data_IF_090732139194
#
_entry.id   IF_090732139194
#
_cell.length_a   1.000
_cell.length_b   1.000
_cell.length_c   1.000
_cell.angle_alpha   90.00
_cell.angle_beta   90.00
_cell.angle_gamma   90.00
#
_symmetry.space_group_name_H-M   'P 1'
#
loop_
_entity.id
_entity.type
_entity.pdbx_description
1 polymer ?
#
# COMPACT_ATOMS: atom_id res chain seq x y z
N UNK A 1 -64.72 43.99 -38.71
CA UNK A 1 -63.97 43.43 -37.30
C UNK A 1 -62.62 43.43 -37.42
N UNK A 2 -62.07 44.81 -36.58
CA UNK A 2 -60.18 44.27 -36.20
C UNK A 2 -60.18 43.38 -35.15
N UNK A 3 -59.33 42.49 -35.70
CA UNK A 3 -58.43 41.51 -34.12
C UNK A 3 -57.13 42.40 -34.19
N UNK A 4 -56.94 41.97 -32.79
CA UNK A 4 -55.79 42.52 -32.38
C UNK A 4 -54.58 41.32 -32.03
N UNK A 5 -53.79 41.38 -32.42
CA UNK A 5 -52.77 41.30 -31.98
C UNK A 5 -51.80 41.34 -30.81
N UNK A 6 -51.99 39.74 -30.20
CA UNK A 6 -51.28 39.69 -28.63
C UNK A 6 -49.80 38.89 -28.93
N UNK A 7 -48.99 40.05 -28.38
CA UNK A 7 -47.34 39.81 -28.38
C UNK A 7 -46.90 39.15 -27.43
N UNK A 8 -46.38 37.78 -27.60
CA UNK A 8 -45.63 37.14 -26.59
C UNK A 8 -44.43 37.50 -26.73
N UNK A 9 -44.49 37.75 -25.32
CA UNK A 9 -43.10 38.34 -24.42
C UNK A 9 -42.52 37.17 -24.16
N UNK A 10 -40.73 36.57 -23.84
CA UNK A 10 -40.31 35.81 -24.14
C UNK A 10 -38.91 36.46 -22.70
N UNK A 11 -39.75 35.69 -21.77
CA UNK A 11 -38.71 35.84 -20.32
C UNK A 11 -37.58 34.74 -20.44
N UNK A 12 -36.14 35.47 -20.71
CA UNK A 12 -35.26 34.88 -20.66
C UNK A 12 -35.01 34.49 -19.24
N UNK A 13 -35.28 33.39 -18.96
CA UNK A 13 -34.70 32.50 -17.77
C UNK A 13 -33.21 32.68 -17.39
N UNK A 14 -32.63 33.33 -16.35
CA UNK A 14 -31.24 33.74 -15.78
C UNK A 14 -30.59 32.14 -15.87
N UNK A 15 -29.57 31.68 -16.74
CA UNK A 15 -29.05 30.86 -16.19
C UNK A 15 -27.94 31.15 -14.77
N UNK A 16 -28.39 30.38 -13.63
CA UNK A 16 -27.38 29.97 -12.59
C UNK A 16 -26.21 29.71 -12.83
N UNK A 17 -25.29 30.77 -13.36
CA UNK A 17 -23.69 29.85 -13.11
C UNK A 17 -23.50 29.45 -11.66
N UNK A 18 -23.46 28.05 -11.69
CA UNK A 18 -22.81 27.13 -10.25
C UNK A 18 -21.23 27.64 -10.74
N UNK A 19 -20.80 28.29 -9.71
CA UNK A 19 -19.55 28.94 -9.21
C UNK A 19 -18.94 27.33 -9.23
N UNK A 20 -18.19 27.06 -9.78
CA UNK A 20 -17.21 25.99 -8.90
C UNK A 20 -16.67 25.61 -7.87
N UNK A 21 -17.25 24.98 -7.16
CA UNK A 21 -16.81 24.67 -5.58
C UNK A 21 -15.49 24.52 -5.61
N UNK A 22 -15.06 25.25 -5.03
CA UNK A 22 -13.47 25.27 -5.23
C UNK A 22 -13.14 24.36 -3.58
N UNK A 23 -13.09 22.70 -4.20
CA UNK A 23 -12.86 22.57 -3.09
C UNK A 23 -11.32 22.73 -2.51
N UNK A 24 -11.58 23.17 -1.76
CA UNK A 24 -9.67 23.51 -0.76
C UNK A 24 -8.63 22.44 -1.02
N UNK A 25 -8.09 22.49 -1.89
CA UNK A 25 -7.00 21.75 -1.50
C UNK A 25 -6.68 20.85 -0.67
N UNK A 26 -6.77 19.33 -0.24
CA UNK A 26 -6.13 18.86 0.79
C UNK A 26 -5.11 19.38 1.24
N UNK A 27 -5.12 20.27 2.83
CA UNK A 27 -3.52 19.99 3.28
C UNK A 27 -2.97 18.82 3.70
N UNK A 28 -1.33 19.23 3.57
CA UNK A 28 -0.72 17.83 4.23
C UNK A 28 -0.37 18.37 5.59
N UNK A 29 -1.55 17.47 6.22
CA UNK A 29 -0.70 17.40 8.04
C UNK A 29 0.02 16.69 8.43
N UNK A 30 0.45 16.14 7.94
CA UNK A 30 2.07 15.14 8.70
C UNK A 30 2.35 14.24 6.81
N UNK A 31 4.04 14.96 7.18
CA UNK A 31 5.03 14.47 6.20
C UNK A 31 5.79 12.98 6.93
N UNK A 32 6.13 12.15 6.60
CA UNK A 32 6.91 11.44 7.09
C UNK A 32 8.22 11.42 5.80
N UNK A 33 9.44 12.27 6.56
CA UNK A 33 10.70 11.78 5.81
C UNK A 33 11.49 12.16 6.66
N UNK A 34 12.32 11.84 7.44
CA UNK A 34 13.42 12.25 8.69
C UNK A 34 14.77 11.15 8.61
N UNK A 35 15.79 11.30 7.30
CA UNK A 35 17.08 10.69 8.02
C UNK A 35 17.47 10.68 8.88
N UNK A 36 17.63 11.75 9.67
CA UNK A 36 18.04 12.15 11.02
C UNK A 36 17.32 11.84 12.36
N UNK A 37 16.24 11.49 11.74
CA UNK A 37 15.06 10.84 13.35
C UNK A 37 15.56 9.61 12.86
N UNK A 38 15.72 9.02 12.13
CA UNK A 38 15.42 7.39 11.70
C UNK A 38 16.87 6.72 11.97
N UNK A 39 17.81 6.87 12.98
CA UNK A 39 19.26 6.95 12.82
C UNK A 39 19.16 5.01 13.36
N UNK A 40 18.53 3.77 13.01
CA UNK A 40 19.52 2.76 12.83
C UNK A 40 18.37 1.75 11.57
N UNK A 41 18.65 2.32 10.29
CA UNK A 41 18.05 1.51 9.03
C UNK A 41 16.79 1.90 8.55
N UNK A 42 16.74 3.24 8.89
CA UNK A 42 15.63 3.66 7.47
C UNK A 42 14.54 3.23 8.10
N UNK A 43 14.00 2.68 9.08
CA UNK A 43 12.55 2.93 10.04
C UNK A 43 12.15 3.59 10.60
N UNK A 44 11.03 3.89 10.75
CA UNK A 44 9.96 4.86 11.51
C UNK A 44 8.26 4.33 11.34
N UNK A 45 8.00 4.41 12.77
CA UNK A 45 6.46 4.35 13.15
C UNK A 45 5.96 5.16 13.81
N UNK A 46 4.50 4.97 13.97
CA UNK A 46 3.94 5.81 15.18
C UNK A 46 2.46 5.98 14.84
N UNK A 47 1.92 7.19 15.47
CA UNK A 47 0.37 7.40 15.48
C UNK A 47 0.15 8.41 14.81
N UNK A 48 -0.95 8.97 13.60
CA UNK A 48 -1.72 9.94 13.51
C UNK A 48 -3.01 10.16 13.61
N UNK A 49 -3.92 11.16 13.89
CA UNK A 49 -5.30 10.98 14.25
C UNK A 49 -5.46 9.94 14.43
N UNK A 50 -5.45 8.78 15.24
CA UNK A 50 -5.68 7.48 15.46
C UNK A 50 -5.50 6.77 14.91
N UNK A 51 -4.43 6.75 14.14
CA UNK A 51 -4.30 5.46 12.30
C UNK A 51 -2.90 5.59 12.88
N UNK A 52 -2.39 3.82 13.26
CA UNK A 52 -1.20 3.74 13.26
C UNK A 52 -0.26 3.88 11.55
N UNK A 53 0.96 4.58 11.63
CA UNK A 53 1.62 4.18 10.72
C UNK A 53 2.89 3.06 10.62
N UNK A 54 3.68 2.73 9.35
CA UNK A 54 4.96 2.59 9.39
C UNK A 54 5.63 2.53 8.01
N UNK A 55 6.67 2.63 8.07
CA UNK A 55 7.79 3.40 7.04
C UNK A 55 8.99 2.58 7.14
N UNK A 56 9.19 2.51 6.27
CA UNK A 56 10.79 1.33 6.20
C UNK A 56 11.08 1.85 4.49
N UNK A 57 12.70 2.48 4.39
CA UNK A 57 13.63 2.46 3.42
C UNK A 57 15.08 1.46 3.62
N UNK A 58 15.00 0.93 2.62
CA UNK A 58 15.98 0.17 2.54
C UNK A 58 17.03 0.92 1.30
N UNK A 59 18.46 1.63 1.83
CA UNK A 59 18.98 2.68 0.42
C UNK A 59 20.51 2.20 0.91
N UNK A 60 21.29 1.81 -0.53
CA UNK A 60 22.45 0.88 -0.73
C UNK A 60 23.66 2.43 -0.25
N UNK A 61 23.34 3.62 -0.60
CA UNK A 61 23.59 4.70 -0.46
C UNK A 61 23.24 5.54 1.13
N UNK A 62 24.12 6.18 1.95
CA UNK A 62 23.63 6.62 3.29
C UNK A 62 22.67 7.79 3.19
N UNK A 63 21.53 7.75 3.44
CA UNK A 63 20.58 8.77 3.30
C UNK A 63 20.42 10.00 3.48
N UNK A 64 20.55 10.54 2.92
CA UNK A 64 21.03 12.31 2.80
C UNK A 64 19.33 12.88 2.58
N UNK A 65 18.47 12.44 2.07
CA UNK A 65 17.11 12.98 1.97
C UNK A 65 16.18 11.46 1.43
N UNK A 66 15.21 11.47 1.79
CA UNK A 66 14.24 10.32 1.67
C UNK A 66 14.49 9.99 0.38
N UNK A 67 14.13 9.18 -0.42
CA UNK A 67 13.79 8.50 -1.79
C UNK A 67 12.11 8.14 -1.63
N UNK A 68 11.16 8.26 -0.50
CA UNK A 68 9.63 7.98 -0.40
C UNK A 68 9.34 8.82 0.80
N UNK A 69 8.33 9.88 0.30
CA UNK A 69 8.05 10.88 1.05
C UNK A 69 6.40 10.32 1.17
N UNK A 70 6.33 9.97 2.22
CA UNK A 70 4.60 9.84 2.87
C UNK A 70 3.68 11.23 3.65
N UNK A 71 3.42 11.88 2.36
CA UNK A 71 2.35 12.95 3.19
C UNK A 71 1.02 12.20 3.40
N UNK A 72 0.51 12.30 4.50
CA UNK A 72 -1.11 12.21 5.76
C UNK A 72 -1.70 13.15 5.04
N UNK A 73 -3.04 13.28 4.57
CA UNK A 73 -3.63 14.44 3.94
C UNK A 73 -4.69 14.12 5.01
N UNK A 74 -6.11 15.15 5.10
CA UNK A 74 -7.30 15.20 5.52
C UNK A 74 -7.38 14.84 7.20
N UNK A 75 -8.46 16.25 7.85
CA UNK A 75 -8.89 16.22 9.03
C UNK A 75 -9.22 14.83 9.71
N UNK A 76 -9.66 13.70 9.03
CA UNK A 76 -10.41 12.20 9.28
C UNK A 76 -9.22 11.03 9.63
N UNK A 77 -7.59 11.51 9.12
CA UNK A 77 -6.76 10.50 9.45
C UNK A 77 -6.39 9.28 8.49
N UNK A 78 -7.42 9.29 7.36
CA UNK A 78 -7.48 7.77 6.75
C UNK A 78 -7.29 7.98 5.01
N UNK A 79 -6.73 9.33 4.74
CA UNK A 79 -6.28 9.57 3.63
C UNK A 79 -4.82 9.76 3.76
N UNK A 80 -3.79 9.00 2.35
CA UNK A 80 -2.16 9.81 2.37
C UNK A 80 -1.94 9.09 1.01
N UNK A 81 -0.96 10.42 0.90
CA UNK A 81 -0.44 10.47 -0.86
C UNK A 81 0.97 9.95 -0.20
N UNK A 82 1.79 8.98 -0.89
CA UNK A 82 3.10 8.62 -0.96
C UNK A 82 3.56 9.10 -2.23
N UNK A 83 5.18 9.81 -2.40
CA UNK A 83 5.51 10.48 -3.52
C UNK A 83 6.69 9.41 -3.54
N UNK A 84 7.32 9.46 -4.32
CA UNK A 84 8.82 8.84 -4.75
C UNK A 84 9.47 8.82 -5.69
N UNK A 85 10.58 9.27 -5.52
CA UNK A 85 11.82 9.59 -6.28
C UNK A 85 13.06 8.73 -6.36
N UNK A 86 13.01 7.00 -6.47
CA UNK A 86 14.17 6.60 -5.43
C UNK A 86 15.37 6.66 -6.47
N UNK A 87 16.15 6.36 -5.95
CA UNK A 87 17.65 6.48 -6.57
C UNK A 87 17.77 5.37 -7.90
N UNK A 88 18.00 5.32 -9.01
CA UNK A 88 18.78 4.78 -9.76
C UNK A 88 19.68 3.58 -9.17
N UNK A 89 19.39 2.54 -8.85
CA UNK A 89 20.07 1.60 -8.40
C UNK A 89 18.87 -0.29 -8.19
N UNK A 90 19.68 -1.09 -8.65
CA UNK A 90 19.39 -2.48 -8.22
C UNK A 90 19.19 -2.66 -6.40
N UNK A 91 18.11 -2.44 -5.95
CA UNK A 91 18.28 -2.84 -4.29
C UNK A 91 18.25 -1.89 -3.12
N UNK A 92 17.47 -0.67 -3.94
CA UNK A 92 16.16 0.16 -3.05
C UNK A 92 15.19 -0.26 -3.28
N UNK A 93 14.75 -0.38 -1.61
CA UNK A 93 13.30 -0.73 -1.26
C UNK A 93 12.73 -0.12 -0.32
N UNK A 94 11.65 0.40 -0.88
CA UNK A 94 11.07 1.49 0.59
C UNK A 94 9.42 0.89 0.72
N UNK A 95 8.96 0.68 1.67
CA UNK A 95 7.82 0.56 2.50
C UNK A 95 6.85 1.15 3.19
N UNK A 96 5.27 1.54 3.03
CA UNK A 96 4.81 2.72 3.86
C UNK A 96 3.60 2.63 4.09
N UNK A 97 3.03 3.34 4.81
CA UNK A 97 1.22 3.25 4.71
C UNK A 97 0.37 3.58 6.16
N UNK A 98 -0.64 3.49 5.99
CA UNK A 98 -1.63 4.00 6.90
C UNK A 98 -2.39 2.27 7.70
N UNK A 99 -2.77 1.84 9.34
CA UNK A 99 -3.18 1.24 9.31
C UNK A 99 -3.66 0.84 11.04
N UNK A 100 -2.72 -0.28 11.81
CA UNK A 100 -3.38 -0.39 13.15
C UNK A 100 -2.12 -1.19 13.54
N UNK A 101 -1.85 -0.71 14.93
CA UNK A 101 -0.13 -1.40 15.38
C UNK A 101 -0.47 -2.43 15.81
N UNK A 102 -2.31 -2.93 15.74
CA UNK A 102 -1.98 -4.32 16.11
C UNK A 102 -2.65 -5.07 14.85
N UNK A 103 -2.06 -6.00 13.83
CA UNK A 103 -2.99 -6.96 13.46
C UNK A 103 -4.33 -7.36 13.33
N UNK A 104 -5.08 -8.11 13.18
CA UNK A 104 -6.42 -8.88 13.08
C UNK A 104 -6.47 -9.68 12.21
N UNK A 105 -6.79 -10.99 12.28
CA UNK A 105 -6.59 -12.27 11.41
C UNK A 105 -8.58 -12.29 10.75
N UNK A 106 -9.04 -11.57 10.98
CA UNK A 106 -10.55 -11.26 10.22
C UNK A 106 -10.88 -10.26 9.88
N UNK A 107 -9.67 -8.86 9.71
CA UNK A 107 -10.01 -7.23 9.45
C UNK A 107 -10.53 -7.38 8.18
N UNK A 108 -11.28 -6.65 7.67
CA UNK A 108 -12.19 -6.30 6.80
C UNK A 108 -12.00 -4.96 6.56
N UNK A 109 -11.43 -4.24 5.74
CA UNK A 109 -11.00 -2.82 5.08
C UNK A 109 -11.91 -2.12 3.97
N UNK A 110 -12.17 -1.30 3.75
CA UNK A 110 -12.42 -0.66 2.61
C UNK A 110 -11.50 0.21 2.05
N UNK A 111 -11.17 0.28 1.02
CA UNK A 111 -9.90 1.34 0.56
C UNK A 111 -10.36 1.71 -0.80
N UNK A 112 -9.41 2.84 -1.29
CA UNK A 112 -9.84 3.55 -2.13
C UNK A 112 -8.08 3.60 -2.79
N UNK A 113 -7.79 3.58 -4.00
CA UNK A 113 -6.66 3.78 -4.94
C UNK A 113 -6.79 4.50 -6.19
N UNK A 114 -7.03 6.40 -5.29
CA UNK A 114 -7.18 7.52 -6.07
C UNK A 114 -6.35 7.31 -7.20
N UNK A 115 -4.99 7.59 -7.35
CA UNK A 115 -3.91 7.53 -8.17
C UNK A 115 -3.29 6.35 -7.50
N UNK A 116 -2.46 5.89 -9.04
CA UNK A 116 -0.91 4.84 -8.95
C UNK A 116 -0.28 5.00 -10.29
N UNK A 117 0.63 5.94 -9.74
CA UNK A 117 1.42 5.99 -11.28
C UNK A 117 3.08 5.43 -10.87
N UNK A 118 3.70 5.25 -12.18
CA UNK A 118 5.08 4.97 -11.54
C UNK A 118 5.56 5.32 -13.26
N UNK A 119 7.12 5.58 -13.51
CA UNK A 119 7.98 5.92 -15.07
C UNK A 119 8.41 5.01 -14.91
N UNK A 120 8.32 3.87 -14.15
CA UNK A 120 9.42 2.57 -14.48
C UNK A 120 8.54 1.64 -15.28
N UNK A 121 9.97 0.73 -16.35
CA UNK A 121 9.14 0.26 -17.53
C UNK A 121 9.68 -1.18 -17.06
N UNK A 122 10.52 -1.60 -15.30
CA UNK A 122 10.78 -3.11 -15.03
C UNK A 122 10.34 -3.36 -13.99
N UNK A 123 10.23 -1.64 -13.05
CA UNK A 123 10.27 -2.66 -11.59
C UNK A 123 8.39 -2.24 -11.36
N UNK A 124 7.98 -2.64 -10.57
CA UNK A 124 6.86 -2.27 -9.64
C UNK A 124 6.19 -1.49 -8.07
N UNK A 125 5.74 -0.10 -8.40
CA UNK A 125 4.79 0.13 -7.18
C UNK A 125 3.49 -1.04 -6.78
N UNK A 126 3.64 -1.35 -5.83
CA UNK A 126 2.47 -2.56 -4.94
C UNK A 126 1.77 -1.44 -4.34
N UNK A 127 0.23 -1.87 -4.48
CA UNK A 127 -0.45 -1.99 -3.09
C UNK A 127 -1.04 -2.81 -2.71
N UNK A 128 -0.83 -2.88 -1.37
CA UNK A 128 -0.91 -4.20 -0.47
C UNK A 128 -1.53 -4.12 0.87
N UNK A 129 -1.91 -4.80 1.14
CA UNK A 129 -2.48 -5.07 3.08
C UNK A 129 -1.11 -6.29 3.23
N UNK A 130 -0.24 -4.86 3.88
CA UNK A 130 0.87 -5.50 4.32
C UNK A 130 1.36 -5.59 6.32
N UNK A 131 2.27 -6.62 6.56
CA UNK A 131 2.39 -6.54 8.27
C UNK A 131 2.94 -7.80 8.48
N UNK A 132 3.35 -7.67 9.94
CA UNK A 132 3.68 -8.75 10.33
C UNK A 132 3.25 -9.92 11.56
N UNK A 133 3.11 -10.90 11.97
CA UNK A 133 2.54 -12.16 12.95
C UNK A 133 3.91 -12.18 13.85
N UNK A 134 3.83 -12.37 15.17
CA UNK A 134 5.07 -12.20 16.07
C UNK A 134 4.67 -13.16 16.91
N UNK A 135 5.53 -14.30 16.68
CA UNK A 135 5.02 -15.51 17.56
C UNK A 135 6.28 -15.63 18.36
N UNK A 136 6.45 -15.06 19.69
CA UNK A 136 7.76 -15.09 20.14
C UNK A 136 8.77 -14.42 19.30
N UNK A 137 10.31 -14.59 19.47
CA UNK A 137 11.06 -14.12 18.82
C UNK A 137 10.94 -14.43 17.11
N UNK A 138 9.69 -15.21 16.75
CA UNK A 138 9.78 -15.34 14.97
C UNK A 138 9.29 -14.29 14.80
N UNK A 139 9.82 -14.22 13.91
CA UNK A 139 8.77 -12.66 12.32
C UNK A 139 8.74 -13.61 11.41
N UNK A 140 7.51 -13.45 10.91
CA UNK A 140 6.63 -13.56 9.72
C UNK A 140 6.01 -12.86 9.08
N UNK A 141 6.57 -12.10 7.87
CA UNK A 141 6.18 -10.88 7.22
C UNK A 141 4.87 -11.53 6.34
N UNK A 142 4.29 -10.82 5.83
CA UNK A 142 2.67 -10.72 5.11
C UNK A 142 2.44 -9.79 4.04
N UNK A 143 1.95 -9.97 2.85
CA UNK A 143 0.97 -9.58 1.84
C UNK A 143 -0.13 -9.69 0.99
N UNK A 144 -0.79 -8.86 1.01
CA UNK A 144 -2.32 -9.05 0.11
C UNK A 144 -2.27 -8.46 -0.53
N UNK A 145 -1.35 -8.44 -1.99
CA UNK A 145 -1.64 -7.55 -2.83
C UNK A 145 -2.08 -7.21 -3.91
N UNK A 146 -2.86 -6.18 -4.03
CA UNK A 146 -4.20 -5.96 -4.50
C UNK A 146 -4.61 -5.10 -6.02
N UNK A 147 -3.14 -4.38 -5.85
CA UNK A 147 -2.89 -3.91 -7.21
C UNK A 147 -1.35 -2.99 -7.33
N UNK A 148 -1.18 -3.12 -8.11
CA UNK A 148 -0.06 -2.32 -8.75
C UNK A 148 -0.08 -1.81 -10.16
N UNK A 149 1.13 -0.85 -9.99
CA UNK A 149 1.77 0.03 -11.57
C UNK A 149 3.34 -0.61 -12.23
N UNK A 150 3.37 -1.07 -13.08
CA UNK A 150 4.36 -1.64 -13.86
C UNK A 150 4.10 -2.43 -15.03
N UNK A 151 4.86 -3.32 -15.51
CA UNK A 151 5.37 -4.21 -16.28
C UNK A 151 4.70 -5.64 -15.99
N UNK A 152 3.59 -6.31 -16.50
CA UNK A 152 3.15 -7.57 -16.21
C UNK A 152 2.76 -7.50 -15.15
N UNK A 153 2.02 -9.26 -14.94
CA UNK A 153 2.09 -9.61 -13.32
C UNK A 153 2.91 -9.43 -12.20
N UNK A 154 2.59 -9.14 -10.77
CA UNK A 154 3.90 -9.35 -9.81
C UNK A 154 4.03 -10.46 -9.51
N UNK A 155 5.22 -11.18 -8.95
CA UNK A 155 5.67 -12.17 -8.44
C UNK A 155 6.66 -11.85 -7.80
N UNK A 156 6.49 -12.22 -6.37
CA UNK A 156 7.88 -12.01 -5.14
C UNK A 156 8.94 -12.67 -5.61
N UNK A 157 10.46 -12.04 -5.58
CA UNK A 157 11.49 -12.71 -5.67
C UNK A 157 11.81 -13.53 -4.96
N UNK A 158 12.19 -14.80 -4.98
CA UNK A 158 13.01 -15.92 -4.20
C UNK A 158 14.46 -16.03 -4.33
N UNK A 159 15.02 -14.80 -3.29
CA UNK A 159 16.20 -15.04 -3.22
C UNK A 159 16.87 -16.10 -2.71
N UNK A 160 16.92 -17.05 -2.57
CA UNK A 160 17.46 -18.63 -2.17
C UNK A 160 17.30 -19.20 -3.64
N UNK A 161 16.38 -19.05 -4.58
CA UNK A 161 16.57 -19.81 -5.79
C UNK A 161 16.74 -18.86 -6.83
N UNK A 162 17.07 -17.24 -6.48
CA UNK A 162 17.86 -16.30 -7.66
C UNK A 162 16.94 -16.31 -8.82
N UNK A 163 15.36 -16.20 -8.36
CA UNK A 163 14.64 -16.60 -9.40
C UNK A 163 12.75 -16.09 -8.68
N UNK A 164 12.06 -15.76 -9.50
CA UNK A 164 10.65 -15.41 -9.32
C UNK A 164 9.79 -17.02 -8.39
N UNK A 165 9.44 -16.51 -7.60
CA UNK A 165 9.10 -17.70 -6.28
C UNK A 165 7.71 -18.55 -6.76
N UNK A 166 7.83 -19.77 -6.74
CA UNK A 166 6.93 -20.48 -7.46
C UNK A 166 5.67 -20.99 -6.50
N UNK A 167 4.88 -20.87 -7.29
CA UNK A 167 2.94 -20.82 -6.17
C UNK A 167 2.66 -21.82 -5.36
N UNK A 168 2.73 -21.46 -4.95
CA UNK A 168 2.01 -23.08 -4.02
C UNK A 168 0.38 -22.60 -3.56
N UNK A 169 -0.08 -22.53 -5.30
CA UNK A 169 -1.35 -22.48 -5.20
C UNK A 169 -2.36 -21.28 -5.35
N UNK A 170 -3.87 -21.27 -4.85
CA UNK A 170 -4.57 -19.98 -4.92
C UNK A 170 -5.34 -20.05 -3.72
N UNK A 171 -5.88 -18.98 -3.51
CA UNK A 171 -7.10 -18.31 -2.41
C UNK A 171 -8.18 -17.41 -3.42
N UNK A 172 -9.14 -18.05 -3.42
CA UNK A 172 -10.19 -16.57 -3.80
C UNK A 172 -11.14 -16.44 -2.27
N UNK A 173 -10.78 -14.70 -2.87
CA UNK A 173 -11.19 -14.08 -1.73
C UNK A 173 -11.47 -12.69 -2.88
N UNK A 174 -12.61 -11.49 -1.73
CA UNK A 174 -13.06 -10.10 -2.37
C UNK A 174 -13.05 -10.36 -3.83
N UNK A 175 -13.86 -11.66 -4.51
CA UNK A 175 -14.41 -11.87 -5.90
C UNK A 175 -13.30 -11.95 -7.00
N UNK A 176 -12.50 -12.58 -6.17
CA UNK A 176 -11.06 -12.62 -6.90
C UNK A 176 -10.31 -13.70 -6.59
N UNK A 177 -8.93 -14.40 -7.95
CA UNK A 177 -8.39 -15.47 -7.81
C UNK A 177 -7.12 -14.78 -7.29
N UNK A 178 -6.21 -15.07 -5.69
CA UNK A 178 -4.91 -14.58 -5.99
C UNK A 178 -3.71 -16.23 -6.02
N UNK A 179 -2.80 -15.99 -6.34
CA UNK A 179 -1.78 -16.74 -6.60
C UNK A 179 -1.08 -16.63 -5.00
N UNK A 180 -0.56 -17.54 -4.54
CA UNK A 180 -0.04 -17.80 -3.30
C UNK A 180 1.64 -18.21 -3.35
N UNK A 181 2.20 -17.32 -2.36
CA UNK A 181 3.76 -17.84 -2.60
C UNK A 181 4.26 -17.69 -0.91
N UNK A 182 5.56 -18.36 -0.88
CA UNK A 182 5.93 -18.66 0.19
C UNK A 182 7.39 -18.38 0.14
N UNK A 183 7.76 -16.97 0.54
CA UNK A 183 9.60 -16.70 0.12
C UNK A 183 10.60 -16.61 1.45
N UNK A 184 11.25 -17.34 1.50
CA UNK A 184 12.41 -17.26 2.36
C UNK A 184 13.28 -15.67 2.09
N UNK A 185 13.26 -15.21 3.59
CA UNK A 185 14.45 -14.24 3.39
C UNK A 185 15.01 -14.10 4.65
N UNK A 186 16.79 -13.24 4.29
CA UNK A 186 17.13 -12.71 5.34
C UNK A 186 17.35 -11.25 5.38
N UNK A 187 16.81 -10.48 6.22
CA UNK A 187 17.13 -9.31 6.56
C UNK A 187 16.33 -8.65 7.93
N UNK A 188 16.15 -7.30 7.49
CA UNK A 188 15.98 -7.00 9.18
C UNK A 188 13.67 -7.20 9.51
N UNK A 189 13.89 -7.70 10.78
CA UNK A 189 13.00 -8.45 11.20
C UNK A 189 12.10 -6.90 12.23
N UNK A 190 10.64 -7.49 12.34
CA UNK A 190 10.05 -6.88 12.95
C UNK A 190 10.10 -6.67 14.38
N UNK A 191 9.87 -8.26 14.72
CA UNK A 191 9.96 -8.95 16.04
C UNK A 191 10.53 -9.47 16.61
N UNK A 192 12.14 -10.29 15.87
CA UNK A 192 13.40 -10.86 16.23
C UNK A 192 14.69 -9.92 16.69
N UNK A 193 14.27 -10.52 18.17
CA UNK A 193 15.34 -10.00 19.13
C UNK A 193 16.38 -10.78 19.18
N UNK A 194 16.75 -11.70 18.04
CA UNK A 194 17.91 -12.86 17.94
C UNK A 194 18.90 -12.87 16.92
N UNK A 195 20.07 -13.18 17.26
CA UNK A 195 20.86 -13.34 16.23
C UNK A 195 20.22 -13.78 14.41
N UNK A 196 19.72 -14.45 14.61
CA UNK A 196 19.16 -14.83 13.31
C UNK A 196 18.34 -14.08 12.48
N UNK A 197 18.76 -13.21 11.14
CA UNK A 197 17.91 -12.36 10.72
C UNK A 197 16.82 -13.23 9.18
N UNK A 198 17.00 -14.12 9.59
CA UNK A 198 15.83 -15.18 8.68
C UNK A 198 14.59 -15.84 9.15
N UNK A 199 13.43 -15.11 8.06
CA UNK A 199 12.05 -15.31 8.10
C UNK A 199 11.59 -15.49 7.18
N UNK A 200 10.56 -15.86 7.22
CA UNK A 200 9.41 -16.26 5.94
C UNK A 200 8.42 -15.11 5.58
N UNK A 201 8.23 -14.94 4.02
CA UNK A 201 7.44 -14.10 3.84
C UNK A 201 6.24 -14.67 3.08
N UNK A 202 4.61 -14.36 3.23
CA UNK A 202 3.93 -14.96 2.91
C UNK A 202 3.49 -14.37 2.03
N UNK A 203 2.57 -14.54 0.43
CA UNK A 203 2.29 -13.30 -0.56
C UNK A 203 0.94 -13.72 -1.01
N UNK A 204 -0.38 -13.17 -1.03
CA UNK A 204 -1.07 -13.71 -1.73
C UNK A 204 -1.26 -12.40 -2.99
N UNK A 205 -0.58 -12.91 -4.00
CA UNK A 205 -0.73 -11.97 -5.12
C UNK A 205 -2.01 -12.09 -6.43
N UNK A 206 -2.67 -11.44 -6.49
CA UNK A 206 -4.18 -11.13 -7.08
C UNK A 206 -3.96 -11.09 -8.91
N UNK A 207 -4.77 -11.80 -9.25
CA UNK A 207 -4.38 -12.00 -10.59
C UNK A 207 -4.37 -11.15 -11.47
N UNK A 208 -5.26 -9.85 -11.30
CA UNK A 208 -5.59 -8.61 -12.16
C UNK A 208 -5.89 -7.80 -11.13
N UNK A 209 -4.59 -6.44 -11.36
CA UNK A 209 -5.12 -5.19 -10.20
C UNK A 209 -6.52 -4.98 -10.17
N UNK A 210 -7.00 -4.41 -8.94
CA UNK A 210 -8.02 -3.81 -9.25
C UNK A 210 -8.07 -2.00 -9.60
N UNK A 211 -8.82 -1.70 -10.34
CA UNK A 211 -8.78 -0.75 -10.90
C UNK A 211 -8.76 0.81 -9.82
N UNK A 212 -8.29 1.89 -10.31
CA UNK A 212 -7.90 2.84 -9.30
C UNK A 212 -9.41 3.67 -9.77
N UNK A 213 -9.36 4.65 -8.81
CA UNK A 213 -11.04 5.42 -8.74
C UNK A 213 -12.04 4.70 -7.94
N UNK A 214 -11.96 3.85 -7.78
CA UNK A 214 -13.58 2.72 -7.57
C UNK A 214 -13.01 2.26 -5.79
N UNK A 215 -13.87 2.53 -4.94
CA UNK A 215 -13.90 1.74 -3.83
C UNK A 215 -13.46 0.21 -4.16
N UNK A 216 -12.65 0.03 -3.09
CA UNK A 216 -12.81 -1.53 -2.90
C UNK A 216 -12.75 -2.04 -1.93
N UNK A 217 -12.98 -3.40 -1.63
CA UNK A 217 -12.71 -4.08 -0.16
C UNK A 217 -12.43 -5.19 0.02
N UNK A 218 -11.39 -5.75 0.93
CA UNK A 218 -10.24 -6.22 1.27
C UNK A 218 -10.71 -7.29 2.56
N UNK A 219 -11.13 -8.68 2.24
CA UNK A 219 -11.41 -9.35 3.70
C UNK A 219 -9.77 -10.39 4.19
N UNK A 220 -8.92 -9.78 5.23
CA UNK A 220 -7.85 -10.65 5.15
C UNK A 220 -7.98 -12.41 5.41
N UNK A 221 -9.55 -12.43 6.41
CA UNK A 221 -9.54 -14.34 6.67
C UNK A 221 -9.46 -15.23 5.89
N UNK A 222 -9.79 -15.16 4.58
CA UNK A 222 -9.48 -16.18 3.65
C UNK A 222 -7.77 -16.39 3.40
N UNK A 223 -7.14 -15.35 3.22
CA UNK A 223 -5.50 -14.59 3.10
C UNK A 223 -5.02 -15.43 4.24
N UNK A 224 -5.37 -15.07 5.46
CA UNK A 224 -4.45 -15.58 6.64
C UNK A 224 -4.79 -17.24 6.81
N UNK A 225 -5.93 -17.58 6.46
CA UNK A 225 -6.54 -19.27 6.56
C UNK A 225 -5.71 -19.50 5.69
N UNK A 226 -5.56 -19.30 4.34
CA UNK A 226 -4.48 -20.51 3.28
C UNK A 226 -3.43 -20.56 3.62
N UNK A 227 -2.76 -19.12 4.39
CA UNK A 227 -1.48 -19.70 4.75
C UNK A 227 -1.26 -20.05 6.36
N UNK A 228 -1.93 -20.10 7.27
CA UNK A 228 -2.05 -21.03 8.64
C UNK A 228 -2.11 -22.38 8.34
N UNK A 229 -2.42 -23.20 6.76
CA UNK A 229 -2.75 -24.14 6.53
C UNK A 229 -1.25 -25.13 6.68
N UNK A 230 -1.27 -26.41 7.29
CA UNK A 230 -0.28 -27.28 7.51
C UNK A 230 1.13 -27.11 6.56
N UNK A 231 0.55 -26.94 4.95
CA UNK A 231 1.73 -26.95 4.32
C UNK A 231 2.52 -25.33 3.80
N UNK A 232 1.98 -24.12 4.78
CA UNK A 232 2.58 -23.31 4.36
C UNK A 232 3.19 -22.68 5.89
N UNK A 233 2.15 -23.04 6.95
CA UNK A 233 3.18 -22.90 8.59
C UNK A 233 3.33 -21.47 9.15
N UNK A 234 1.89 -20.44 8.24
CA UNK A 234 1.95 -19.18 8.97
C UNK A 234 0.93 -19.29 10.39
N UNK A 235 1.72 -18.55 11.10
CA UNK A 235 1.37 -18.73 12.67
C UNK A 235 0.55 -17.49 12.88
N UNK A 236 -0.89 -17.32 12.77
CA UNK A 236 -1.72 -16.37 12.54
C UNK A 236 -1.85 -16.13 14.04
N UNK A 237 -1.62 -16.77 15.47
CA UNK A 237 -1.68 -16.28 17.04
C UNK A 237 -0.80 -15.08 16.93
N UNK A 238 0.41 -15.08 16.18
CA UNK A 238 0.79 -13.77 16.43
C UNK A 238 0.98 -12.39 15.69
N UNK A 239 -0.58 -12.37 14.81
CA UNK A 239 -0.72 -11.68 13.97
C UNK A 239 -1.23 -10.04 15.03
N UNK A 240 -1.45 -10.13 15.69
CA UNK A 240 -2.21 -9.07 17.04
C UNK A 240 -0.51 -8.56 17.90
N UNK A 241 0.13 -8.96 17.68
CA UNK A 241 1.62 -8.86 17.79
C UNK A 241 2.15 -7.80 17.32
N UNK A 242 1.67 -7.68 15.77
CA UNK A 242 2.49 -7.19 14.62
C UNK A 242 1.52 -6.28 14.02
N UNK A 243 2.01 -5.20 13.42
CA UNK A 243 1.19 -4.00 13.04
C UNK A 243 0.84 -4.39 11.47
N UNK A 244 -0.30 -4.07 11.15
CA UNK A 244 -1.59 -4.65 10.10
C UNK A 244 -1.54 -2.89 9.33
N UNK A 245 -0.86 -3.13 7.99
CA UNK A 245 -0.88 -1.25 7.49
C UNK A 245 -1.40 -1.56 6.02
N UNK A 246 -2.63 -0.69 5.20
CA UNK A 246 -2.54 -0.84 3.32
C UNK A 246 -1.45 -0.09 3.46
N UNK A 247 -0.24 -0.60 2.40
CA UNK A 247 1.27 0.03 1.78
C UNK A 247 1.15 0.23 0.99
N UNK A 248 1.93 1.08 0.23
CA UNK A 248 3.05 0.95 -0.92
C UNK A 248 3.95 0.70 -0.72
N UNK A 249 4.83 0.00 -1.43
CA UNK A 249 6.15 -0.76 -1.45
C UNK A 249 6.74 -0.23 -2.87
N UNK A 250 7.91 0.13 -2.98
CA UNK A 250 7.99 0.73 -4.61
C UNK A 250 9.60 -0.01 -4.16
N UNK A 251 10.18 -0.44 -5.44
CA UNK A 251 11.47 -1.31 -5.63
C UNK A 251 12.33 0.07 -6.94
N UNK A 252 14.00 -0.22 -6.55
CA UNK A 252 14.74 0.27 -7.23
C UNK A 252 14.92 0.02 -8.68
N UNK A 253 14.96 1.17 -8.96
CA UNK A 253 14.98 0.72 -10.98
C UNK A 253 16.64 1.27 -11.32
N UNK A 254 17.22 -0.02 -11.87
CA UNK A 254 18.67 0.69 -12.34
C UNK A 254 18.82 1.17 -13.49
N UNK A 255 17.98 1.47 -13.94
CA UNK A 255 17.83 2.22 -15.63
C UNK A 255 17.81 3.76 -15.16
N UNK A 256 17.01 4.27 -14.55
CA UNK A 256 16.38 5.25 -13.68
C UNK A 256 16.02 6.05 -12.46
N UNK A 257 15.84 6.91 -12.18
CA UNK A 257 15.49 7.16 -11.19
C UNK A 257 13.51 7.07 -10.79
N UNK A 258 13.37 5.97 -10.35
CA UNK A 258 11.98 5.56 -10.03
C UNK A 258 11.17 6.52 -9.36
N UNK A 259 10.45 7.18 -10.24
CA UNK A 259 9.29 8.24 -9.77
C UNK A 259 7.90 7.47 -9.97
N UNK A 260 6.86 7.98 -8.94
CA UNK A 260 5.55 7.91 -8.93
C UNK A 260 5.31 8.89 -7.96
N UNK A 261 3.56 8.28 -7.64
CA UNK A 261 2.76 8.66 -6.72
C UNK A 261 1.75 7.90 -6.53
N UNK A 262 1.29 7.32 -5.51
CA UNK A 262 -0.21 7.10 -5.50
C UNK A 262 -0.95 7.47 -3.65
N UNK A 263 -2.33 7.74 -4.25
CA UNK A 263 -3.14 8.62 -3.56
C UNK A 263 -4.12 7.03 -3.05
N UNK A 264 -3.83 7.13 -1.63
CA UNK A 264 -4.88 6.10 -0.76
C UNK A 264 -5.72 6.73 0.32
N UNK A 265 -6.79 5.51 0.28
CA UNK A 265 -7.91 6.26 1.26
C UNK A 265 -8.67 5.15 2.46
N UNK A 266 -8.48 4.54 3.17
CA UNK A 266 -8.47 3.52 4.24
C UNK A 266 -9.48 3.66 5.48
N UNK A 267 -10.51 2.81 5.46
CA UNK A 267 -11.47 2.74 6.94
C UNK A 267 -11.83 1.45 6.88
N UNK A 268 -12.45 1.13 8.28
CA UNK A 268 -12.81 0.14 8.70
C UNK A 268 -14.19 -0.14 7.91
N UNK A 269 -14.56 -2.08 7.77
CA UNK A 269 -15.58 -2.44 7.11
C UNK A 269 -16.34 -3.12 8.05
#
# INVERSE_FOLDING_TARGET
MKTPLLALSLAFGSLLSLTPNTTLAASIGKTICDPAADSDNGYGSGTYRGHFYSWFELSQNNIKSCDVKIGFYNDAGRHYRAEWNMAKSWGEDAIGGLGWENGARYRKIGYNVGELTSNSNIQKALVALYGWSCSGSNSQEYYVVDSWKGPGKFVPWDENAGAPAISKGTVNANGATYDVYLVDRNGAQYCGNGDSRQFKQYWSVRRSPTSTGSNQELDFGPHANRWDNSDLGFKTNGITNGYQILAIEVFGDANLNHKGAVDLSLWLR
#
